data_IF_829519234456
#
_entry.id   IF_829519234456
#
_cell.length_a   1.000
_cell.length_b   1.000
_cell.length_c   1.000
_cell.angle_alpha   90.00
_cell.angle_beta   90.00
_cell.angle_gamma   90.00
#
_symmetry.space_group_name_H-M   'P 1'
#
loop_
_entity.id
_entity.type
_entity.pdbx_description
1 polymer ?
#
# COMPACT_ATOMS: atom_id res chain seq x y z
N UNK A 1 9.18 -7.87 -10.92
CA UNK A 1 9.53 -9.03 -10.88
C UNK A 1 11.13 -9.56 -10.70
N UNK A 2 11.00 -10.48 -9.62
CA UNK A 2 12.81 -11.16 -9.01
C UNK A 2 13.17 -12.56 -8.85
N UNK A 3 13.59 -13.15 -8.75
CA UNK A 3 13.86 -14.38 -8.48
C UNK A 3 13.53 -14.60 -6.90
N UNK A 4 12.71 -15.87 -6.42
CA UNK A 4 12.56 -16.18 -5.32
C UNK A 4 13.57 -16.77 -4.42
N UNK A 5 14.72 -17.65 -5.36
CA UNK A 5 15.58 -18.35 -4.76
C UNK A 5 17.07 -18.02 -5.42
N UNK A 6 18.12 -17.79 -5.07
CA UNK A 6 19.25 -17.54 -5.73
C UNK A 6 19.75 -18.50 -6.45
N UNK A 7 19.87 -17.87 -7.64
CA UNK A 7 20.25 -18.40 -8.83
C UNK A 7 21.22 -18.29 -9.64
N UNK A 8 21.93 -18.94 -10.52
CA UNK A 8 22.65 -18.46 -11.20
C UNK A 8 23.14 -17.18 -12.35
N UNK A 9 23.68 -16.17 -12.63
CA UNK A 9 23.30 -14.93 -13.76
C UNK A 9 23.39 -15.33 -15.19
N UNK A 10 23.98 -16.58 -15.29
CA UNK A 10 24.29 -17.27 -16.39
C UNK A 10 22.92 -18.01 -16.89
N UNK A 11 21.81 -18.42 -16.65
CA UNK A 11 20.42 -18.48 -16.36
C UNK A 11 19.59 -17.75 -16.03
N UNK A 12 19.91 -16.62 -15.26
CA UNK A 12 18.78 -15.51 -15.08
C UNK A 12 18.73 -14.43 -16.68
N UNK A 13 20.00 -14.52 -17.15
CA UNK A 13 20.01 -13.14 -17.82
C UNK A 13 18.99 -13.55 -19.55
N UNK A 14 19.39 -14.41 -20.10
CA UNK A 14 18.21 -14.91 -21.47
C UNK A 14 16.92 -14.86 -20.60
N UNK A 15 16.64 -15.27 -19.38
CA UNK A 15 15.43 -15.32 -18.88
C UNK A 15 14.55 -13.86 -19.02
N UNK A 16 15.56 -12.85 -18.45
CA UNK A 16 15.41 -11.57 -18.59
C UNK A 16 15.42 -11.06 -19.88
N UNK A 17 16.16 -11.43 -20.33
CA UNK A 17 16.16 -10.45 -22.12
C UNK A 17 15.21 -10.63 -23.10
N UNK A 18 14.45 -12.09 -22.39
CA UNK A 18 13.16 -12.47 -22.90
C UNK A 18 11.98 -12.21 -22.63
N UNK A 19 12.16 -11.73 -21.27
CA UNK A 19 10.76 -10.89 -20.59
C UNK A 19 11.11 -9.32 -20.29
N UNK A 20 11.71 -8.41 -20.91
CA UNK A 20 12.06 -7.15 -21.11
C UNK A 20 11.68 -7.24 -22.54
N UNK A 21 12.42 -8.39 -23.18
CA UNK A 21 11.88 -7.77 -24.97
C UNK A 21 10.57 -7.92 -25.11
N UNK A 22 9.86 -8.98 -24.71
CA UNK A 22 8.58 -9.27 -24.55
C UNK A 22 7.66 -7.99 -23.90
N UNK A 23 7.63 -7.98 -22.94
CA UNK A 23 7.11 -6.77 -22.13
C UNK A 23 7.09 -5.11 -22.91
N UNK A 24 8.83 -5.06 -23.41
CA UNK A 24 8.74 -3.63 -23.95
C UNK A 24 8.22 -3.50 -25.80
N UNK A 25 8.16 -4.82 -26.09
CA UNK A 25 7.37 -5.21 -27.67
C UNK A 25 5.53 -5.06 -27.70
N UNK A 26 5.23 -6.08 -26.41
CA UNK A 26 4.00 -6.21 -26.16
C UNK A 26 2.93 -5.11 -25.36
N UNK A 27 3.42 -4.82 -24.14
CA UNK A 27 3.28 -4.02 -23.08
C UNK A 27 2.20 -4.84 -22.22
N UNK A 28 2.48 -6.15 -22.46
CA UNK A 28 1.97 -7.17 -21.50
C UNK A 28 2.68 -7.91 -20.78
N UNK A 29 2.43 -7.90 -19.34
CA UNK A 29 2.90 -8.74 -18.42
C UNK A 29 2.62 -10.08 -18.15
N UNK A 30 1.83 -10.53 -18.23
CA UNK A 30 1.53 -12.06 -18.49
C UNK A 30 2.20 -12.58 -19.58
N UNK A 31 1.89 -12.26 -20.91
CA UNK A 31 3.07 -12.73 -21.90
C UNK A 31 4.19 -12.78 -21.40
N UNK A 32 5.13 -11.50 -20.84
CA UNK A 32 6.64 -11.43 -20.80
C UNK A 32 6.99 -12.32 -19.59
N UNK A 33 5.93 -12.51 -18.52
CA UNK A 33 6.36 -13.64 -17.67
C UNK A 33 6.48 -15.25 -18.57
N UNK A 34 5.26 -15.46 -19.11
CA UNK A 34 4.94 -16.62 -19.74
C UNK A 34 6.53 -16.74 -20.80
N UNK A 35 7.24 -15.77 -21.60
CA UNK A 35 8.47 -15.97 -21.98
C UNK A 35 9.79 -16.21 -21.34
N UNK A 36 9.72 -15.61 -19.90
CA UNK A 36 10.59 -15.78 -19.01
C UNK A 36 10.74 -17.22 -18.43
N UNK A 37 9.07 -17.66 -18.36
CA UNK A 37 9.54 -19.28 -17.80
C UNK A 37 10.08 -20.09 -18.88
N UNK A 38 9.22 -20.02 -20.41
CA UNK A 38 9.30 -20.69 -21.12
C UNK A 38 11.42 -20.45 -21.22
N UNK A 39 11.66 -19.17 -21.59
CA UNK A 39 13.51 -19.12 -22.27
C UNK A 39 14.41 -19.53 -20.92
N UNK A 40 14.14 -19.05 -19.39
CA UNK A 40 14.30 -20.15 -18.62
C UNK A 40 14.41 -21.62 -18.40
N UNK A 41 15.11 -22.38 -19.21
CA UNK A 41 14.97 -23.88 -19.41
C UNK A 41 14.38 -24.51 -18.37
N UNK A 42 12.97 -24.48 -18.24
CA UNK A 42 11.78 -24.34 -17.69
C UNK A 42 11.97 -25.08 -16.06
N UNK A 43 12.27 -25.85 -15.67
CA UNK A 43 12.76 -26.91 -14.88
C UNK A 43 13.43 -26.48 -13.97
N UNK A 44 14.65 -25.12 -13.81
CA UNK A 44 15.42 -25.03 -12.97
C UNK A 44 14.81 -23.52 -12.01
N UNK A 45 14.18 -22.63 -12.78
CA UNK A 45 13.33 -21.30 -12.69
C UNK A 45 12.03 -21.29 -12.50
N UNK A 46 11.47 -22.63 -12.49
CA UNK A 46 10.08 -22.56 -12.83
C UNK A 46 8.43 -22.01 -11.23
N UNK A 47 9.90 -22.19 -10.27
CA UNK A 47 9.09 -21.51 -9.22
C UNK A 47 9.75 -20.54 -8.48
N UNK A 48 10.56 -19.73 -9.26
CA UNK A 48 11.49 -18.73 -8.90
C UNK A 48 10.91 -17.01 -8.92
N UNK A 49 9.74 -17.28 -9.82
CA UNK A 49 9.41 -15.78 -10.40
C UNK A 49 7.81 -15.82 -10.47
N UNK A 50 7.34 -14.56 -9.76
CA UNK A 50 5.93 -14.41 -9.87
C UNK A 50 5.81 -12.68 -10.31
N UNK A 51 4.42 -12.51 -10.97
CA UNK A 51 4.12 -11.31 -10.95
C UNK A 51 2.89 -10.91 -9.79
N UNK A 52 3.04 -10.07 -9.14
CA UNK A 52 2.76 -9.13 -8.30
C UNK A 52 1.89 -8.12 -9.15
N UNK A 53 0.49 -8.41 -9.26
CA UNK A 53 0.06 -6.72 -9.17
C UNK A 53 -0.02 -5.64 -8.43
N UNK A 54 0.20 -4.38 -8.57
CA UNK A 54 0.63 -3.35 -8.46
C UNK A 54 -0.80 -3.02 -7.62
N UNK A 55 -1.96 -3.14 -7.94
CA UNK A 55 -3.21 -2.89 -7.72
C UNK A 55 -3.69 -3.59 -6.47
N UNK A 56 -3.31 -5.05 -6.46
CA UNK A 56 -3.69 -6.05 -5.54
C UNK A 56 -2.63 -5.62 -4.36
N UNK A 57 -1.26 -5.32 -4.37
CA UNK A 57 -0.69 -4.75 -3.62
C UNK A 57 -1.07 -3.90 -2.87
N UNK A 58 -1.55 -2.59 -3.23
CA UNK A 58 -2.47 -1.80 -2.74
C UNK A 58 -3.44 -1.78 -2.21
N UNK A 59 -4.40 -2.97 -2.96
CA UNK A 59 -5.93 -3.52 -1.71
C UNK A 59 -5.26 -3.95 -0.62
N UNK A 60 -4.50 -4.89 -0.77
CA UNK A 60 -3.82 -5.55 0.71
C UNK A 60 -2.70 -4.93 1.66
N UNK A 61 -2.51 -3.91 0.86
CA UNK A 61 -1.43 -3.29 2.16
C UNK A 61 -2.81 -2.18 3.29
N UNK A 62 -3.92 -1.36 1.83
CA UNK A 62 -4.88 -0.67 2.32
C UNK A 62 -5.61 -1.18 3.74
N UNK A 63 -6.21 -2.33 3.09
CA UNK A 63 -7.14 -3.22 4.40
C UNK A 63 -6.43 -3.68 5.14
N UNK A 64 -4.86 -4.46 5.04
CA UNK A 64 -4.16 -4.41 6.29
C UNK A 64 -4.10 -2.84 7.56
N UNK A 65 -3.85 -1.91 6.61
CA UNK A 65 -3.92 -0.47 7.42
C UNK A 65 -4.96 -0.45 8.09
N UNK A 66 -6.35 -0.24 7.54
CA UNK A 66 -7.54 0.04 8.14
C UNK A 66 -7.58 -1.16 9.08
N UNK A 67 -7.40 -2.58 9.11
CA UNK A 67 -7.46 -3.30 9.89
C UNK A 67 -7.29 -3.00 11.19
N UNK A 68 -5.95 -2.83 11.04
CA UNK A 68 -4.33 -3.01 12.05
C UNK A 68 -4.75 -1.33 13.12
N UNK A 69 -4.86 -0.57 12.10
CA UNK A 69 -4.08 0.98 12.77
C UNK A 69 -5.93 2.01 12.86
N UNK A 70 -6.73 1.54 11.92
CA UNK A 70 -8.28 2.11 12.05
C UNK A 70 -8.89 1.26 13.26
N UNK A 71 -9.19 -0.20 13.36
CA UNK A 71 -9.84 -0.37 14.35
C UNK A 71 -10.09 0.17 15.52
N UNK A 72 -11.40 0.20 16.54
CA UNK A 72 -12.01 0.87 17.66
C UNK A 72 -10.79 1.00 18.42
N UNK A 73 -10.08 -0.13 18.43
CA UNK A 73 -9.02 0.35 19.72
C UNK A 73 -7.77 0.76 19.09
N UNK A 74 -7.02 0.51 18.55
CA UNK A 74 -6.24 1.74 17.88
C UNK A 74 -6.20 3.10 17.88
N UNK A 75 -8.02 3.14 17.45
CA UNK A 75 -7.96 4.41 17.46
C UNK A 75 -7.84 5.15 18.84
N UNK A 76 -8.76 4.43 19.49
CA UNK A 76 -8.97 4.78 21.12
C UNK A 76 -7.04 4.83 21.71
N UNK A 77 -6.30 4.66 21.85
CA UNK A 77 -4.99 3.86 22.29
C UNK A 77 -4.16 5.13 21.22
N UNK A 78 -4.58 5.21 19.73
CA UNK A 78 -3.63 6.73 19.17
C UNK A 78 -4.29 8.24 19.84
N UNK A 79 -5.41 8.04 20.22
CA UNK A 79 -6.48 8.86 20.42
C UNK A 79 -5.61 9.46 22.06
N UNK A 80 -5.59 8.42 22.76
CA UNK A 80 -5.13 8.87 24.17
C UNK A 80 -3.94 9.17 24.21
N UNK A 81 -2.63 8.34 23.49
CA UNK A 81 -1.89 9.39 23.23
C UNK A 81 -1.37 10.57 22.69
N UNK A 82 -2.26 11.20 22.12
CA UNK A 82 -2.35 12.79 21.80
C UNK A 82 -2.43 13.43 22.76
N UNK A 83 -4.18 13.18 22.85
CA UNK A 83 -4.21 13.63 24.32
C UNK A 83 -3.16 14.09 25.02
N UNK A 84 -2.74 13.02 25.99
CA UNK A 84 -2.04 13.19 26.91
C UNK A 84 -0.69 13.60 26.02
N UNK A 85 -0.04 13.96 25.48
CA UNK A 85 1.11 14.53 24.53
C UNK A 85 1.13 16.27 24.59
N UNK A 86 -0.54 16.43 24.14
CA UNK A 86 -1.01 17.92 24.22
C UNK A 86 -1.58 18.55 25.79
N UNK A 87 -1.99 17.81 26.77
CA UNK A 87 -1.65 17.89 27.77
C UNK A 87 -0.48 18.10 28.91
N UNK A 88 0.36 17.28 28.42
CA UNK A 88 2.31 17.74 28.66
C UNK A 88 2.71 18.83 28.06
N UNK A 89 1.75 19.49 26.99
CA UNK A 89 2.68 20.55 26.31
C UNK A 89 2.26 21.95 26.77
N UNK A 90 1.06 22.10 26.99
CA UNK A 90 0.21 22.69 27.62
C UNK A 90 0.33 22.91 28.86
N UNK A 91 0.88 22.06 29.75
CA UNK A 91 1.52 22.09 31.09
C UNK A 91 2.72 23.11 31.14
N UNK A 92 3.68 22.10 30.24
CA UNK A 92 4.75 22.98 30.24
C UNK A 92 4.97 24.78 29.46
N UNK A 93 3.63 24.91 29.49
CA UNK A 93 3.17 26.36 28.73
C UNK A 93 2.53 27.29 29.79
N UNK A 94 2.25 26.43 31.11
CA UNK A 94 1.78 27.40 32.05
C UNK A 94 0.27 26.99 31.87
N UNK A 95 -0.24 26.62 30.91
CA UNK A 95 -1.65 27.03 29.99
C UNK A 95 -2.97 26.44 30.94
N UNK A 96 -3.41 26.82 31.47
CA UNK A 96 -4.60 25.80 32.28
C UNK A 96 -5.79 25.68 31.17
N UNK A 97 -6.20 24.89 30.91
CA UNK A 97 -6.92 23.93 29.63
C UNK A 97 -7.94 23.22 30.59
N UNK A 98 -9.30 23.59 30.38
CA UNK A 98 -10.48 22.39 30.95
C UNK A 98 -10.45 21.16 30.49
N UNK A 99 -10.82 20.40 31.54
CA UNK A 99 -10.92 18.98 31.21
C UNK A 99 -12.11 18.15 30.12
N UNK A 100 -13.34 19.46 29.60
CA UNK A 100 -13.88 19.37 28.61
C UNK A 100 -13.54 19.40 27.10
N UNK A 101 -12.52 20.32 27.16
CA UNK A 101 -12.23 20.73 26.35
C UNK A 101 -11.02 18.95 25.18
N UNK A 102 -10.28 18.39 26.82
CA UNK A 102 -9.59 16.99 26.24
C UNK A 102 -10.55 16.00 25.65
N UNK A 103 -11.82 16.83 25.97
CA UNK A 103 -12.93 15.30 26.13
C UNK A 103 -13.50 15.93 24.49
N UNK A 104 -13.58 16.73 24.18
CA UNK A 104 -13.99 17.28 22.58
C UNK A 104 -12.62 17.33 21.41
N UNK A 105 -11.29 17.28 22.10
CA UNK A 105 -10.59 17.00 21.01
C UNK A 105 -10.48 15.63 20.83
N UNK A 106 -10.56 14.78 21.89
CA UNK A 106 -10.48 13.23 21.74
C UNK A 106 -11.25 13.34 20.74
N UNK A 107 -13.08 13.54 20.80
CA UNK A 107 -13.92 12.93 20.11
C UNK A 107 -13.96 13.42 18.62
N UNK A 108 -13.18 14.51 18.23
CA UNK A 108 -12.84 14.87 17.21
C UNK A 108 -11.73 14.65 15.94
N UNK A 109 -10.83 13.88 17.20
CA UNK A 109 -9.43 13.44 16.31
C UNK A 109 -10.14 11.86 16.33
N UNK A 110 -11.12 10.92 17.33
CA UNK A 110 -11.54 9.54 16.74
C UNK A 110 -12.38 9.88 15.35
N UNK A 111 -13.30 10.62 15.54
CA UNK A 111 -14.04 11.00 14.40
C UNK A 111 -13.46 11.38 13.35
N UNK A 112 -12.25 11.96 12.99
CA UNK A 112 -11.30 12.23 11.94
C UNK A 112 -10.75 10.85 11.99
N UNK A 113 -9.90 10.07 12.71
CA UNK A 113 -9.21 8.95 12.41
C UNK A 113 -10.14 7.51 11.97
N UNK A 114 -11.69 8.02 12.14
CA UNK A 114 -12.72 6.96 11.71
C UNK A 114 -12.73 6.54 10.46
N UNK A 115 -12.91 7.77 9.29
CA UNK A 115 -13.16 8.25 7.99
C UNK A 115 -11.80 8.13 7.49
N UNK A 116 -11.31 6.79 6.74
CA UNK A 116 -10.10 6.41 5.89
C UNK A 116 -10.57 6.74 4.94
N UNK A 117 -11.41 7.07 4.02
CA UNK A 117 -11.47 8.04 2.78
C UNK A 117 -11.14 9.25 2.35
N UNK A 118 -10.28 9.72 3.40
CA UNK A 118 -9.25 10.90 2.85
C UNK A 118 -7.87 10.84 2.67
N UNK A 119 -7.79 9.07 3.80
CA UNK A 119 -6.24 8.03 3.76
C UNK A 119 -6.36 7.38 2.51
N UNK A 120 -7.26 6.45 2.25
CA UNK A 120 -7.33 5.90 0.83
C UNK A 120 -6.80 6.57 -0.27
N UNK A 121 -7.54 7.91 -0.59
CA UNK A 121 -7.10 8.96 -2.07
C UNK A 121 -5.33 9.34 -1.85
N UNK A 122 -5.24 9.45 -0.82
CA UNK A 122 -3.93 10.15 -0.09
C UNK A 122 -2.74 8.92 -0.84
N UNK A 123 -3.09 7.68 0.15
CA UNK A 123 -2.21 6.22 -0.83
C UNK A 123 -2.38 5.96 -1.73
N UNK A 124 -3.68 6.01 -2.37
CA UNK A 124 -3.32 5.58 -4.11
C UNK A 124 -2.75 6.70 -4.78
N UNK A 125 -2.70 8.16 -4.74
CA UNK A 125 -1.69 8.91 -5.16
C UNK A 125 -0.37 8.40 -5.17
N UNK A 126 0.04 8.71 -4.24
CA UNK A 126 1.11 8.39 -3.76
C UNK A 126 1.78 6.96 -4.37
N UNK A 127 0.89 5.83 -4.25
CA UNK A 127 1.37 4.46 -4.91
C UNK A 127 1.10 4.23 -6.21
N UNK A 128 0.38 5.26 -6.74
CA UNK A 128 0.64 5.14 -7.81
C UNK A 128 1.29 6.13 -8.80
N UNK A 129 1.36 7.02 -7.75
CA UNK A 129 2.31 7.92 -8.36
C UNK A 129 1.45 9.42 -9.46
N UNK A 130 0.02 9.32 -9.23
CA UNK A 130 -0.86 10.02 -9.74
C UNK A 130 -0.52 11.73 -9.62
N UNK A 131 0.05 12.10 -9.35
CA UNK A 131 0.49 13.36 -8.99
C UNK A 131 1.47 14.11 -9.98
N UNK A 132 2.79 12.67 -10.54
CA UNK A 132 3.59 12.96 -11.00
C UNK A 132 3.23 12.29 -12.66
N UNK A 133 2.11 11.11 -12.58
CA UNK A 133 1.34 10.64 -13.99
C UNK A 133 0.08 10.72 -14.11
N UNK A 134 -0.56 11.67 -14.10
CA UNK A 134 -1.72 11.49 -14.04
C UNK A 134 -2.91 10.77 -14.82
N UNK A 135 -2.04 10.31 -16.08
CA UNK A 135 -2.69 8.73 -16.50
C UNK A 135 -2.57 7.80 -15.72
N UNK A 136 -1.78 7.87 -14.85
CA UNK A 136 -1.81 6.75 -13.62
C UNK A 136 -3.58 6.89 -13.14
N UNK A 137 -4.07 7.62 -12.73
CA UNK A 137 -5.69 7.46 -12.32
C UNK A 137 -6.27 6.89 -13.44
N UNK A 138 -6.77 6.99 -14.71
CA UNK A 138 -7.41 6.01 -15.22
C UNK A 138 -7.03 4.52 -15.40
N UNK A 139 -5.89 4.40 -15.34
CA UNK A 139 -5.00 3.10 -15.36
C UNK A 139 -5.05 2.33 -14.26
N UNK A 140 -5.26 3.21 -13.06
CA UNK A 140 -5.89 2.00 -11.38
C UNK A 140 -6.69 2.70 -11.07
N UNK A 141 -8.14 2.45 -11.86
CA UNK A 141 -9.33 2.91 -11.41
C UNK A 141 -9.87 2.58 -9.85
N UNK A 142 -9.00 2.09 -9.06
CA UNK A 142 -9.40 2.04 -7.52
C UNK A 142 -9.97 2.79 -6.90
N UNK A 143 -11.68 2.69 -6.43
CA UNK A 143 -12.37 2.84 -5.50
C UNK A 143 -12.38 2.40 -4.21
N UNK A 144 -12.41 3.49 -3.45
CA UNK A 144 -12.68 3.08 -1.51
C UNK A 144 -13.39 1.74 -1.50
N UNK A 145 -14.54 1.77 -2.02
CA UNK A 145 -15.48 0.63 -1.90
C UNK A 145 -15.50 -0.83 -1.94
N UNK A 146 -14.82 -0.50 -3.47
CA UNK A 146 -14.20 -2.01 -3.98
C UNK A 146 -12.96 -2.39 -3.28
N UNK A 147 -12.07 -1.42 -3.06
CA UNK A 147 -10.96 -1.88 -1.98
C UNK A 147 -11.53 -2.42 -0.80
N UNK A 148 -12.15 -2.10 0.24
CA UNK A 148 -12.70 -2.39 1.46
C UNK A 148 -13.81 -3.80 1.26
N UNK A 149 -13.73 -4.17 -0.08
CA UNK A 149 -15.24 -5.58 -0.28
C UNK A 149 -14.14 -6.33 -0.76
N UNK A 150 -13.18 -6.30 -1.82
CA UNK A 150 -12.50 -7.31 -2.62
C UNK A 150 -11.74 -8.09 -1.40
N UNK A 151 -12.79 -9.53 -1.53
CA UNK A 151 -12.33 -10.91 -0.42
C UNK A 151 -10.91 -10.98 -1.10
N UNK A 152 -10.17 -11.35 0.00
CA UNK A 152 -8.39 -11.75 0.30
C UNK A 152 -8.13 -13.41 -0.45
#
# INVERSE_FOLDING_TARGET
>A
VGPSTRELPRVLFPAFEAFYTTLLDDLDGGKAVKELFETASAKELHHSFSIIHGERIFVNSFRQYVEEQCSAAAIERRVAGIVEENKRRAEARGQAVPDAHWTELAATIAERMADTRPMFEEYRRRFFMIDEWPENDGRFPLTYEETLRAEA
#
